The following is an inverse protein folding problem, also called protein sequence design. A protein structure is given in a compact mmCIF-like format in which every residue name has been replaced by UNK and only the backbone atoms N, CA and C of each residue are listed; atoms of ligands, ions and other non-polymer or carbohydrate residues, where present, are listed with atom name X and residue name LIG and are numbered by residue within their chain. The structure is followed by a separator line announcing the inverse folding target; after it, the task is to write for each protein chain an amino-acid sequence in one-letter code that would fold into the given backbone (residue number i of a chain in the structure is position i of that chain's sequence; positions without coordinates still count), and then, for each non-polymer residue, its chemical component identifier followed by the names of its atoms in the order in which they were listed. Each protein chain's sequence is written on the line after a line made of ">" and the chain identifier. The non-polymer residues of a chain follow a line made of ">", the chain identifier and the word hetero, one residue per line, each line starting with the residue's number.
data_IF_855810257224
#
_entry.id   IF_855810257224
#
_cell.length_a   1.000
_cell.length_b   1.000
_cell.length_c   1.000
_cell.angle_alpha   90.00
_cell.angle_beta   90.00
_cell.angle_gamma   90.00
#
_symmetry.space_group_name_H-M   'P 1'
#
loop_
_entity.id
_entity.type
_entity.pdbx_description
1 polymer ?
#
# COMPACT_ATOMS: atom_id res chain seq x y z
N UNK A 1 9.75 -18.17 27.30
CA UNK A 1 10.28 -18.59 26.55
C UNK A 1 10.11 -18.47 25.26
N UNK A 2 11.13 -18.18 24.32
CA UNK A 2 10.75 -18.23 22.80
C UNK A 2 9.81 -17.48 22.23
N UNK A 3 9.92 -15.71 21.66
CA UNK A 3 10.69 -15.60 20.56
C UNK A 3 9.39 -16.04 19.70
N UNK A 4 8.78 -15.80 19.11
CA UNK A 4 7.78 -16.16 17.97
C UNK A 4 8.13 -15.43 16.39
N UNK A 5 9.70 -15.14 16.47
CA UNK A 5 10.69 -14.57 15.40
C UNK A 5 10.19 -15.56 14.21
N UNK A 6 9.63 -15.48 13.11
CA UNK A 6 9.51 -15.77 11.63
C UNK A 6 8.34 -17.02 11.66
N UNK A 7 7.44 -16.42 10.96
CA UNK A 7 7.04 -16.85 9.53
C UNK A 7 5.95 -16.49 8.89
N UNK A 8 5.75 -16.53 7.38
CA UNK A 8 4.36 -15.80 6.76
C UNK A 8 4.12 -14.81 6.78
N UNK A 9 3.80 -14.09 5.71
CA UNK A 9 3.07 -13.09 5.27
C UNK A 9 1.63 -13.24 6.05
N UNK A 10 1.79 -11.79 7.19
CA UNK A 10 0.89 -11.25 7.65
C UNK A 10 -0.34 -11.42 6.99
N UNK A 11 -1.37 -11.89 6.91
CA UNK A 11 -2.54 -12.04 6.53
C UNK A 11 -3.15 -10.70 6.97
N UNK A 12 -3.47 -10.07 6.49
CA UNK A 12 -4.18 -8.45 7.22
C UNK A 12 -5.42 -8.42 7.84
N UNK A 13 -5.88 -8.68 9.21
CA UNK A 13 -6.40 -8.60 9.60
C UNK A 13 -7.85 -7.51 9.34
N UNK A 14 -9.26 -8.28 9.33
CA UNK A 14 -10.19 -7.39 8.60
C UNK A 14 -10.25 -6.10 9.32
N UNK A 15 -9.41 -5.30 10.54
CA UNK A 15 -9.67 -3.62 10.63
C UNK A 15 -8.88 -2.81 9.98
N UNK A 16 -7.60 -4.13 9.86
CA UNK A 16 -5.63 -3.43 9.06
C UNK A 16 -6.70 -3.17 7.69
N UNK A 17 -7.44 -4.10 7.26
CA UNK A 17 -7.34 -4.24 5.41
C UNK A 17 -8.65 -2.93 5.86
N UNK A 18 -9.22 -2.75 6.14
CA UNK A 18 -10.78 -1.64 5.95
C UNK A 18 -10.14 -0.10 6.34
N UNK A 19 -8.73 0.16 7.18
CA UNK A 19 -8.20 1.37 7.35
C UNK A 19 -7.33 1.34 5.65
N UNK A 20 -6.69 0.27 5.65
CA UNK A 20 -5.44 0.43 4.65
C UNK A 20 -6.44 0.94 3.10
N UNK A 21 -7.62 0.43 2.91
CA UNK A 21 -8.71 0.37 2.03
C UNK A 21 -8.97 1.78 1.55
N UNK A 22 -9.79 2.63 3.22
CA UNK A 22 -10.42 4.13 3.40
C UNK A 22 -8.80 4.76 2.85
N UNK A 23 -8.16 4.56 3.54
CA UNK A 23 -6.58 5.15 3.15
C UNK A 23 -6.38 5.41 1.92
N UNK A 24 -6.34 4.33 0.82
CA UNK A 24 -6.01 4.40 -0.06
C UNK A 24 -7.43 5.13 -1.06
N UNK A 25 -8.19 4.88 -0.95
CA UNK A 25 -9.40 5.70 -1.86
C UNK A 25 -9.66 6.91 -1.36
N UNK A 26 -9.24 7.71 0.23
CA UNK A 26 -8.95 8.65 0.17
C UNK A 26 -7.60 9.64 -0.59
N UNK A 27 -6.64 8.54 -0.83
CA UNK A 27 -5.58 9.20 -1.55
C UNK A 27 -5.96 9.27 -3.11
N UNK A 28 -6.22 8.50 -3.73
CA UNK A 28 -6.79 8.22 -4.83
C UNK A 28 -8.06 9.47 -5.20
N UNK A 29 -8.68 9.81 -4.25
CA UNK A 29 -9.87 10.85 -4.74
C UNK A 29 -8.74 12.09 -4.37
N UNK A 30 -8.04 12.11 -3.18
CA UNK A 30 -7.32 13.94 -4.01
C UNK A 30 -6.54 13.59 -5.18
N UNK A 31 -5.86 12.62 -5.34
CA UNK A 31 -4.68 12.60 -6.47
C UNK A 31 -5.83 12.98 -8.18
N UNK A 32 -7.39 12.20 -7.95
CA UNK A 32 -8.45 12.87 -9.31
C UNK A 32 -9.04 14.70 -8.83
N UNK A 33 -8.85 14.45 -7.44
CA UNK A 33 -9.13 16.02 -7.62
C UNK A 33 -8.18 16.81 -7.86
N UNK A 34 -6.84 16.55 -7.70
CA UNK A 34 -5.97 17.60 -7.94
C UNK A 34 -5.27 17.65 -9.95
N UNK A 35 -6.11 16.03 -10.24
CA UNK A 35 -6.13 16.24 -11.97
C UNK A 35 -4.94 14.99 -12.30
N UNK A 36 -4.46 14.06 -11.43
CA UNK A 36 -3.63 13.34 -11.51
C UNK A 36 -4.22 11.96 -12.10
N UNK A 37 -3.74 11.44 -12.86
CA UNK A 37 -4.34 9.81 -12.74
C UNK A 37 -3.58 8.90 -12.62
N UNK A 38 -4.21 7.83 -11.54
CA UNK A 38 -3.04 6.84 -11.29
C UNK A 38 -3.19 5.91 -12.94
N UNK A 39 -1.68 5.34 -12.82
CA UNK A 39 -0.92 4.52 -13.71
C UNK A 39 -1.06 3.02 -13.20
N UNK A 40 -0.56 1.98 -13.91
CA UNK A 40 -0.90 0.82 -13.95
C UNK A 40 0.06 0.03 -12.54
N UNK A 41 1.22 1.04 -12.62
CA UNK A 41 2.76 0.71 -11.47
C UNK A 41 2.25 1.46 -10.40
N UNK A 42 1.67 2.55 -10.35
CA UNK A 42 0.89 3.14 -8.62
C UNK A 42 -0.38 2.21 -8.58
N UNK A 43 -0.91 1.27 -9.70
CA UNK A 43 -2.60 0.58 -8.99
C UNK A 43 -1.60 -1.03 -8.65
N UNK A 44 -0.82 -1.35 -9.04
CA UNK A 44 0.14 -2.75 -8.38
C UNK A 44 0.56 -1.89 -7.32
N UNK A 45 1.45 -1.14 -6.72
CA UNK A 45 1.70 -1.22 -5.36
C UNK A 45 0.77 -1.18 -4.00
N UNK A 46 -0.39 -0.12 -4.72
CA UNK A 46 -1.35 -0.02 -4.24
C UNK A 46 -2.20 -1.42 -3.51
N UNK A 47 -2.47 -2.34 -4.75
CA UNK A 47 -2.63 -3.59 -4.75
C UNK A 47 -1.79 -4.06 -3.85
N UNK A 48 -0.69 -4.17 -3.88
CA UNK A 48 0.22 -5.09 -3.22
C UNK A 48 0.22 -4.37 -1.46
N UNK A 49 0.07 -2.94 -1.31
CA UNK A 49 -0.26 -2.62 0.05
C UNK A 49 -1.47 -3.27 0.44
N UNK A 50 -2.76 -3.20 -0.10
CA UNK A 50 -4.10 -3.68 0.32
C UNK A 50 -3.91 -4.93 0.64
N UNK A 51 -3.01 -5.73 -0.06
CA UNK A 51 -2.86 -7.55 0.22
C UNK A 51 -1.83 -7.88 0.97
N UNK A 52 -1.62 -6.65 1.64
CA UNK A 52 -0.41 -7.00 3.01
C UNK A 52 0.88 -7.31 2.50
N UNK A 53 1.14 -7.34 0.94
CA UNK A 53 2.95 -7.67 0.81
C UNK A 53 3.25 -6.58 0.80
N UNK A 54 3.41 -5.45 1.15
CA UNK A 54 3.84 -4.24 0.83
C UNK A 54 3.09 -3.67 2.75
N UNK A 55 3.99 -2.84 3.40
CA UNK A 55 4.04 -2.18 4.27
C UNK A 55 3.93 -0.44 3.76
N UNK A 56 3.73 0.43 4.76
CA UNK A 56 3.51 1.88 4.27
C UNK A 56 4.92 2.43 3.49
N UNK A 57 6.18 2.04 4.11
CA UNK A 57 7.34 2.27 4.11
C UNK A 57 7.59 1.86 2.70
N UNK A 58 7.35 0.39 1.91
CA UNK A 58 7.36 0.03 1.05
C UNK A 58 6.47 0.25 -0.25
N UNK A 59 5.10 0.82 0.02
CA UNK A 59 4.61 1.71 -0.70
C UNK A 59 5.31 2.79 -1.45
N UNK A 60 5.13 3.76 -0.15
CA UNK A 60 6.18 5.09 -0.43
C UNK A 60 7.09 5.02 -1.30
N UNK A 61 8.08 3.76 -1.26
CA UNK A 61 9.46 3.30 -1.76
C UNK A 61 9.20 3.49 -3.27
N UNK A 62 8.20 2.55 -4.09
CA UNK A 62 7.08 1.82 -5.19
C UNK A 62 7.05 3.36 -5.31
N UNK A 63 5.77 4.31 -4.77
CA UNK A 63 5.15 5.60 -5.99
C UNK A 63 6.28 6.50 -6.19
N UNK A 64 7.72 6.64 -5.09
CA UNK A 64 8.47 7.72 -5.74
C UNK A 64 9.49 6.57 -6.98
N UNK A 65 9.56 5.64 -6.86
CA UNK A 65 10.20 4.75 -8.00
C UNK A 65 10.74 5.32 -9.34
N UNK A 66 9.41 5.56 -10.10
CA UNK A 66 9.87 6.53 -11.36
C UNK A 66 9.81 7.53 -11.58
N UNK A 67 10.61 8.22 -10.33
CA UNK A 67 11.35 9.52 -10.03
C UNK A 67 12.89 9.64 -9.33
N UNK A 68 13.06 8.43 -9.45
CA UNK A 68 14.45 7.72 -8.63
C UNK A 68 15.56 7.83 -9.09
N UNK A 69 16.08 8.35 -10.62
CA UNK A 69 17.09 8.07 -11.76
C UNK A 69 18.00 7.73 -10.83
#
# INVERSE_FOLDING_TARGET
>A
MTSAVHSLATLLDHQEHQLRQTHVEGWIAQQNAAGFGIDQHMTDALNAYLDGRFDLLALLTELRRPYLN
#
